data_IF_758738250011
#
_entry.id   IF_758738250011
#
_cell.length_a   1.000
_cell.length_b   1.000
_cell.length_c   1.000
_cell.angle_alpha   90.00
_cell.angle_beta   90.00
_cell.angle_gamma   90.00
#
_symmetry.space_group_name_H-M   'P 1'
#
loop_
_entity.id
_entity.type
_entity.pdbx_description
1 polymer ?
#
# COMPACT_ATOMS: atom_id res chain seq x y z
N UNK A 1 -7.62 24.45 -32.27
CA UNK A 1 -6.26 23.59 -32.44
C UNK A 1 -5.80 24.34 -31.17
N UNK A 2 -6.48 25.02 -29.87
CA UNK A 2 -5.71 26.10 -29.29
C UNK A 2 -5.68 25.46 -27.69
N UNK A 3 -6.51 24.20 -27.66
CA UNK A 3 -6.73 23.84 -26.30
C UNK A 3 -6.26 22.39 -25.59
N UNK A 4 -4.97 22.40 -26.68
CA UNK A 4 -3.91 21.21 -25.94
C UNK A 4 -2.51 21.94 -25.33
N UNK A 5 -2.63 22.85 -24.57
CA UNK A 5 -1.44 23.76 -24.11
C UNK A 5 -1.44 24.26 -22.64
N UNK A 6 -2.96 23.50 -22.31
CA UNK A 6 -3.24 23.66 -20.69
C UNK A 6 -3.84 22.11 -20.06
N UNK A 7 -3.08 20.73 -21.05
CA UNK A 7 -3.51 19.98 -20.28
C UNK A 7 -2.30 19.43 -19.26
N UNK A 8 -2.99 18.93 -18.13
CA UNK A 8 -2.12 18.27 -16.99
C UNK A 8 -1.12 16.91 -18.17
N UNK A 9 0.07 17.37 -17.25
CA UNK A 9 0.93 15.99 -18.18
C UNK A 9 0.77 15.00 -17.29
N UNK A 10 0.69 13.63 -18.00
CA UNK A 10 0.46 12.11 -17.20
C UNK A 10 1.59 12.28 -16.84
N UNK A 11 1.70 11.90 -15.08
CA UNK A 11 2.85 11.61 -14.81
C UNK A 11 3.38 10.11 -15.09
N UNK A 12 2.07 9.29 -15.53
CA UNK A 12 2.44 8.07 -15.94
C UNK A 12 2.23 7.45 -17.50
N UNK A 13 2.79 6.57 -18.12
CA UNK A 13 2.06 6.59 -19.42
C UNK A 13 0.64 5.72 -19.52
N UNK A 14 0.27 5.49 -20.22
CA UNK A 14 -1.33 5.16 -20.74
C UNK A 14 -1.43 3.67 -20.34
N UNK A 15 -0.67 2.76 -20.48
CA UNK A 15 -0.86 1.73 -19.97
C UNK A 15 -0.87 1.37 -18.36
N UNK A 16 0.03 1.71 -17.73
CA UNK A 16 0.18 1.63 -16.25
C UNK A 16 -0.73 2.53 -15.65
N UNK A 17 -1.22 3.72 -16.09
CA UNK A 17 -2.29 4.28 -15.84
C UNK A 17 -4.02 3.66 -15.60
N UNK A 18 -4.24 3.12 -17.26
CA UNK A 18 -5.43 1.93 -17.13
C UNK A 18 -5.22 0.36 -16.24
N UNK A 19 -3.97 0.14 -16.25
CA UNK A 19 -3.64 -0.89 -15.55
C UNK A 19 -4.15 -0.80 -13.86
N UNK A 20 -3.33 0.30 -13.44
CA UNK A 20 -3.71 0.54 -11.55
C UNK A 20 -5.06 1.00 -11.48
N UNK A 21 -6.10 1.46 -13.13
CA UNK A 21 -7.71 1.59 -12.69
C UNK A 21 -7.87 0.23 -12.79
N UNK A 22 -7.56 -0.27 -13.22
CA UNK A 22 -8.30 -1.93 -13.59
C UNK A 22 -8.00 -2.54 -12.51
N UNK A 23 -6.86 -2.60 -11.72
CA UNK A 23 -6.93 -3.34 -10.16
C UNK A 23 -7.74 -2.39 -9.38
N UNK A 24 -7.95 -1.40 -9.15
CA UNK A 24 -9.10 -0.69 -8.44
C UNK A 24 -10.31 -1.23 -8.59
N UNK A 25 -11.06 -1.30 -9.83
CA UNK A 25 -11.99 -1.05 -10.19
C UNK A 25 -12.24 -2.82 -10.27
N UNK A 26 -10.99 -3.97 -9.63
CA UNK A 26 -10.95 -5.13 -9.71
C UNK A 26 -11.26 -5.72 -7.84
N UNK A 27 -10.69 -4.82 -7.53
CA UNK A 27 -10.76 -4.25 -5.71
C UNK A 27 -12.02 -4.34 -5.08
N UNK A 28 -13.15 -3.10 -6.50
CA UNK A 28 -14.17 -2.54 -5.45
C UNK A 28 -15.58 -3.57 -6.12
N UNK A 29 -14.99 -4.33 -7.37
CA UNK A 29 -16.14 -5.38 -7.92
C UNK A 29 -16.33 -6.58 -7.07
N UNK A 30 -15.40 -7.06 -5.94
CA UNK A 30 -15.46 -7.95 -5.01
C UNK A 30 -16.59 -7.58 -4.17
N UNK A 31 -17.37 -8.77 -3.46
CA UNK A 31 -18.53 -8.79 -2.70
C UNK A 31 -18.47 -7.85 -1.62
N UNK A 32 -19.43 -7.26 -0.92
CA UNK A 32 -19.19 -5.92 0.26
C UNK A 32 -18.29 -6.84 1.59
N UNK A 33 -18.95 -8.12 1.31
CA UNK A 33 -18.87 -9.14 2.95
C UNK A 33 -17.49 -9.23 2.77
N UNK A 34 -16.67 -9.37 1.51
CA UNK A 34 -15.54 -9.75 1.14
C UNK A 34 -14.18 -8.58 1.36
N UNK A 35 -15.02 -7.68 0.76
CA UNK A 35 -14.36 -6.07 0.95
C UNK A 35 -13.64 -5.60 2.49
N UNK A 36 -12.28 -5.54 2.83
CA UNK A 36 -12.06 -5.60 4.32
C UNK A 36 -11.93 -4.60 4.63
N UNK A 37 -12.26 -3.30 3.73
CA UNK A 37 -11.98 -1.44 3.65
C UNK A 37 -13.47 -0.74 3.63
N UNK A 38 -14.51 -0.92 4.05
CA UNK A 38 -15.60 -0.58 3.82
C UNK A 38 -16.24 0.64 4.88
N UNK A 39 -16.22 1.48 4.71
CA UNK A 39 -15.85 2.57 3.68
C UNK A 39 -14.49 3.07 4.08
N UNK A 40 -13.31 2.84 2.68
CA UNK A 40 -11.97 3.38 3.40
C UNK A 40 -11.89 4.50 3.64
N UNK A 41 -10.90 4.37 4.49
CA UNK A 41 -10.33 5.87 5.53
C UNK A 41 -8.83 6.01 5.06
N UNK A 42 -8.70 7.15 4.41
CA UNK A 42 -7.19 7.86 4.10
C UNK A 42 -6.04 7.27 5.51
N UNK A 43 -5.66 6.59 5.59
CA UNK A 43 -4.05 6.47 6.90
C UNK A 43 -3.69 7.13 6.76
N UNK A 44 -3.31 7.96 7.94
CA UNK A 44 -2.57 9.27 8.42
C UNK A 44 -1.40 8.65 9.09
N UNK A 45 -0.13 9.33 9.54
CA UNK A 45 0.75 9.15 10.31
C UNK A 45 0.29 10.38 11.02
N UNK A 46 -1.28 10.05 12.01
CA UNK A 46 -1.26 10.62 13.30
C UNK A 46 -1.55 9.46 14.54
N UNK A 47 -2.23 10.30 16.13
CA UNK A 47 -2.05 9.36 16.70
C UNK A 47 -3.17 9.00 17.00
N UNK A 48 -4.71 9.39 16.11
CA UNK A 48 -5.78 8.55 15.99
C UNK A 48 -5.78 7.52 15.14
N UNK A 49 -5.41 7.46 14.28
CA UNK A 49 -4.79 6.14 13.33
C UNK A 49 -3.98 5.24 13.99
N UNK A 50 -3.15 5.27 14.45
CA UNK A 50 -1.92 4.76 15.47
C UNK A 50 -2.11 4.71 16.60
N UNK A 51 -2.90 4.70 17.45
CA UNK A 51 -3.27 5.10 19.07
C UNK A 51 -2.42 3.75 19.93
N UNK A 52 -2.04 4.18 20.91
CA UNK A 52 -1.20 3.25 21.99
C UNK A 52 0.39 3.70 21.99
N UNK A 53 1.07 3.57 23.01
CA UNK A 53 2.48 3.71 23.57
C UNK A 53 2.56 1.85 23.71
N UNK A 54 4.00 1.72 23.79
CA UNK A 54 4.77 0.35 23.94
C UNK A 54 5.57 0.54 24.57
N UNK A 55 5.83 -0.44 25.24
CA UNK A 55 7.06 -0.27 26.43
C UNK A 55 8.24 -1.04 25.89
N UNK A 56 7.79 -2.11 24.54
CA UNK A 56 9.39 -2.47 24.06
C UNK A 56 8.68 -2.73 22.75
N UNK A 57 10.20 -2.94 22.00
CA UNK A 57 10.04 -3.13 20.27
C UNK A 57 8.92 -3.76 19.83
N UNK A 58 8.83 -4.95 20.02
CA UNK A 58 7.53 -6.01 20.09
C UNK A 58 6.48 -5.40 20.21
N UNK A 59 6.40 -5.09 21.42
CA UNK A 59 5.12 -4.18 21.50
C UNK A 59 4.55 -3.52 20.92
N UNK A 60 5.43 -2.63 20.31
CA UNK A 60 5.32 -1.32 19.03
C UNK A 60 4.95 -2.23 17.83
N UNK A 61 5.31 -3.12 17.71
CA UNK A 61 5.20 -3.35 15.95
C UNK A 61 3.93 -4.37 16.23
N UNK A 62 3.10 -4.95 17.39
CA UNK A 62 2.08 -5.61 17.60
C UNK A 62 1.28 -4.35 17.46
N UNK A 63 1.05 -3.34 17.90
CA UNK A 63 0.61 -2.01 17.95
C UNK A 63 0.41 -1.38 16.74
N UNK A 64 1.27 -1.48 15.92
CA UNK A 64 1.09 -0.98 14.81
C UNK A 64 0.60 -1.77 13.49
N UNK A 65 1.02 -3.49 14.23
CA UNK A 65 0.16 -4.72 13.10
C UNK A 65 -1.50 -4.18 13.51
N UNK A 66 -1.41 -4.77 14.54
CA UNK A 66 -3.12 -4.16 14.84
C UNK A 66 -3.75 -2.83 14.15
N UNK A 67 -3.26 -1.70 14.62
CA UNK A 67 -3.62 -0.90 13.75
C UNK A 67 -3.76 -0.51 12.13
N UNK A 68 -3.24 -1.35 11.45
CA UNK A 68 -2.99 -1.64 10.37
C UNK A 68 -4.25 -2.84 9.53
N UNK A 69 -4.26 -3.97 10.59
CA UNK A 69 -5.54 -5.00 10.79
C UNK A 69 -6.84 -4.32 10.74
N UNK A 70 -6.70 -3.52 11.82
CA UNK A 70 -8.26 -2.57 11.96
C UNK A 70 -8.56 -1.72 10.70
N UNK A 71 -7.41 -0.92 9.98
CA UNK A 71 -7.43 0.09 9.05
C UNK A 71 -7.70 -0.80 7.66
N UNK A 72 -7.41 -2.31 7.78
CA UNK A 72 -7.67 -2.95 6.31
C UNK A 72 -9.12 -3.58 6.44
N UNK A 73 -9.36 -3.21 8.01
CA UNK A 73 -10.77 -4.27 8.18
C UNK A 73 -10.36 -5.82 8.26
N UNK A 74 -9.00 -6.28 8.39
CA UNK A 74 -8.63 -7.56 8.80
C UNK A 74 -8.68 -8.67 9.91
N UNK A 75 -9.33 -7.26 10.90
CA UNK A 75 -9.52 -7.49 12.68
C UNK A 75 -9.91 -8.76 13.15
N UNK A 76 -11.58 -9.31 12.00
CA UNK A 76 -11.72 -10.28 12.25
C UNK A 76 -11.15 -11.78 11.75
N UNK A 77 -10.03 -11.42 11.26
CA UNK A 77 -9.36 -12.95 10.76
C UNK A 77 -8.08 -13.21 11.37
N UNK A 78 -7.98 -14.46 11.68
CA UNK A 78 -7.37 -15.17 12.82
C UNK A 78 -6.15 -14.74 12.68
N UNK A 79 -5.15 -13.91 12.98
CA UNK A 79 -3.45 -13.53 12.97
C UNK A 79 -2.96 -12.98 13.91
N UNK A 80 -1.74 -13.81 14.10
CA UNK A 80 -0.91 -12.96 14.87
C UNK A 80 0.43 -12.80 14.16
N UNK A 81 1.13 -11.47 15.26
CA UNK A 81 2.35 -11.18 14.90
C UNK A 81 3.53 -11.90 15.74
N UNK A 82 4.67 -12.66 15.03
CA UNK A 82 5.75 -13.39 15.60
C UNK A 82 6.92 -12.34 16.27
N UNK A 83 7.72 -12.79 17.58
CA UNK A 83 8.46 -12.05 18.18
C UNK A 83 9.53 -12.53 17.40
N UNK A 84 10.60 -11.55 16.82
CA UNK A 84 11.98 -11.75 16.84
C UNK A 84 13.01 -12.27 17.53
N UNK A 85 13.49 -13.66 16.85
CA UNK A 85 14.47 -14.65 17.91
C UNK A 85 13.64 -15.18 18.61
N UNK A 86 12.95 -15.34 18.53
CA UNK A 86 12.27 -16.34 19.77
C UNK A 86 12.63 -17.47 19.04
N UNK A 87 12.52 -19.01 19.77
CA UNK A 87 12.35 -20.38 19.58
C UNK A 87 11.36 -20.84 19.03
N UNK A 88 11.21 -20.51 17.65
CA UNK A 88 10.33 -20.84 16.28
C UNK A 88 11.01 -22.16 15.78
N UNK A 89 10.14 -22.97 15.42
CA UNK A 89 11.01 -24.30 14.39
C UNK A 89 10.89 -23.60 13.37
N UNK A 90 12.04 -24.12 12.54
CA UNK A 90 13.02 -23.82 11.62
C UNK A 90 11.95 -23.06 10.15
N UNK A 91 12.29 -22.36 9.23
CA UNK A 91 12.16 -21.21 7.95
C UNK A 91 11.25 -22.49 6.80
N UNK A 92 9.75 -22.39 7.15
CA UNK A 92 9.52 -22.43 5.30
C UNK A 92 9.58 -21.57 4.30
N UNK A 93 10.67 -21.50 3.64
CA UNK A 93 11.24 -20.84 2.25
C UNK A 93 10.38 -21.22 2.08
N UNK A 94 8.89 -20.41 0.93
CA UNK A 94 8.05 -20.53 -0.26
C UNK A 94 7.05 -20.08 0.11
N UNK A 95 6.10 -19.17 -0.09
CA UNK A 95 5.00 -19.28 -0.48
C UNK A 95 3.92 -20.56 0.60
N UNK A 96 3.52 -20.03 1.70
CA UNK A 96 2.86 -21.24 2.34
C UNK A 96 2.72 -20.86 3.98
N UNK A 97 2.10 -20.34 4.70
CA UNK A 97 2.38 -19.94 5.61
C UNK A 97 1.57 -21.50 6.70
N UNK A 98 2.75 -22.42 7.04
CA UNK A 98 2.51 -23.26 7.67
C UNK A 98 0.66 -23.11 8.70
N UNK A 99 -0.29 -23.08 8.47
CA UNK A 99 -1.31 -22.66 9.42
C UNK A 99 -1.37 -23.86 10.46
N UNK A 100 -1.16 -23.60 11.47
CA UNK A 100 -1.54 -24.24 12.68
C UNK A 100 -2.33 -23.99 13.56
N UNK A 101 -3.29 -24.28 13.07
CA UNK A 101 -4.80 -24.00 13.40
C UNK A 101 -5.76 -23.03 12.58
N UNK A 102 -6.00 -22.17 11.84
CA UNK A 102 -6.21 -21.60 10.89
C UNK A 102 -6.29 -20.31 11.49
N UNK A 103 -4.60 -19.56 12.07
CA UNK A 103 -4.81 -18.61 12.83
C UNK A 103 -2.88 -18.34 11.43
N UNK A 104 -3.52 -16.99 11.16
CA UNK A 104 -1.97 -16.97 10.53
C UNK A 104 -1.17 -16.02 10.96
N UNK A 105 0.59 -16.34 10.74
CA UNK A 105 1.63 -15.97 11.36
C UNK A 105 2.05 -15.07 10.56
N UNK A 106 2.43 -13.61 10.98
CA UNK A 106 2.76 -12.57 10.31
C UNK A 106 4.43 -12.32 11.23
N UNK A 107 5.15 -12.08 10.32
CA UNK A 107 6.77 -11.90 10.78
C UNK A 107 7.23 -10.68 10.15
N UNK A 108 8.11 -9.85 10.88
CA UNK A 108 9.04 -8.64 10.61
C UNK A 108 10.61 -8.74 10.38
N UNK A 109 11.05 -7.80 9.79
CA UNK A 109 12.35 -7.28 10.30
C UNK A 109 12.07 -6.07 11.57
N UNK A 110 13.11 -6.45 12.59
CA UNK A 110 13.23 -6.15 13.69
C UNK A 110 13.78 -4.61 13.15
N UNK A 111 14.32 -4.36 11.99
CA UNK A 111 15.84 -3.52 11.33
C UNK A 111 14.71 -2.08 11.19
N UNK A 112 13.29 -2.47 10.73
CA UNK A 112 11.90 -1.76 10.65
C UNK A 112 11.34 -0.94 11.82
N UNK A 113 11.53 -1.50 13.09
CA UNK A 113 11.01 -0.66 14.30
C UNK A 113 11.92 0.69 14.43
N UNK A 114 12.68 0.68 13.83
CA UNK A 114 13.36 2.73 14.25
C UNK A 114 12.59 3.49 12.86
N UNK A 115 11.43 2.56 11.92
CA UNK A 115 11.25 3.20 11.02
C UNK A 115 9.70 3.15 10.94
N UNK A 116 8.73 3.68 11.49
CA UNK A 116 7.85 3.52 11.25
C UNK A 116 6.80 3.41 10.29
N UNK A 117 7.14 4.06 9.51
CA UNK A 117 6.29 4.62 7.98
C UNK A 117 6.60 3.17 7.37
N UNK A 118 7.84 2.80 7.17
CA UNK A 118 8.21 1.04 6.63
C UNK A 118 7.59 0.04 6.74
N UNK A 119 7.56 0.11 8.20
CA UNK A 119 6.68 -1.02 9.06
C UNK A 119 5.03 -1.16 8.79
N UNK A 120 4.75 0.55 8.70
CA UNK A 120 3.24 0.41 8.14
C UNK A 120 2.89 -0.40 6.91
N UNK A 121 4.37 0.28 5.87
CA UNK A 121 4.28 -0.16 4.36
C UNK A 121 4.45 -1.38 4.46
N UNK A 122 4.81 -2.17 4.62
CA UNK A 122 4.83 -3.32 4.95
C UNK A 122 4.26 -4.51 5.43
N UNK A 123 3.76 -4.43 6.55
CA UNK A 123 2.24 -4.82 6.96
C UNK A 123 0.97 -4.74 6.26
N UNK A 124 0.79 -3.23 5.69
CA UNK A 124 -0.25 -3.18 4.91
C UNK A 124 -0.15 -3.85 3.08
N UNK A 125 1.13 -3.83 2.92
CA UNK A 125 1.21 -4.56 1.87
C UNK A 125 1.35 -6.46 1.79
N UNK A 126 1.47 -7.06 2.93
CA UNK A 126 1.20 -8.46 3.55
C UNK A 126 0.14 -8.65 3.66
N UNK A 127 -0.99 -7.89 4.55
CA UNK A 127 -2.31 -8.13 4.80
C UNK A 127 -3.16 -7.79 3.67
N UNK A 128 -2.63 -6.73 2.82
CA UNK A 128 -3.44 -7.13 0.99
C UNK A 128 -2.86 -8.33 0.06
N UNK A 129 -1.59 -8.75 0.68
CA UNK A 129 -1.12 -9.79 -0.53
C UNK A 129 -1.97 -10.95 0.36
N UNK A 130 -2.44 -11.25 1.54
CA UNK A 130 -3.02 -12.42 2.20
C UNK A 130 -4.10 -12.02 1.70
N UNK A 131 -4.82 -10.61 1.86
CA UNK A 131 -6.74 -10.92 0.97
C UNK A 131 -6.85 -10.84 -0.06
N UNK A 132 -6.07 -10.91 -1.15
CA UNK A 132 -6.03 -11.47 -2.80
C UNK A 132 -5.60 -12.92 -2.53
N UNK A 133 -4.72 -13.54 -1.97
CA UNK A 133 -4.73 -14.75 -1.84
C UNK A 133 -6.11 -15.35 -1.38
N UNK A 134 -7.33 -14.85 -1.10
CA UNK A 134 -8.45 -15.33 -0.77
C UNK A 134 -9.55 -15.24 -1.85
N UNK A 135 -9.47 -14.04 -3.10
CA UNK A 135 -9.85 -13.72 -3.90
C UNK A 135 -9.61 -14.83 -4.92
N UNK A 136 -11.02 -15.35 -5.03
CA UNK A 136 -10.94 -16.30 -6.45
C UNK A 136 -10.92 -15.68 -7.80
N UNK A 137 -11.43 -14.98 -8.51
CA UNK A 137 -10.91 -13.85 -9.22
C UNK A 137 -9.45 -13.48 -9.24
N UNK A 138 -8.81 -13.74 -10.38
CA UNK A 138 -7.35 -13.05 -10.25
C UNK A 138 -7.43 -11.57 -10.72
N UNK A 139 -6.51 -11.15 -10.12
CA UNK A 139 -6.12 -9.53 -10.48
C UNK A 139 -5.68 -9.40 -11.90
N UNK A 140 -6.17 -8.30 -12.57
CA UNK A 140 -5.74 -7.48 -13.31
C UNK A 140 -4.28 -8.30 -13.91
N UNK A 141 -3.65 -8.75 -14.93
CA UNK A 141 -1.79 -8.56 -15.11
C UNK A 141 -1.43 -9.37 -13.35
N UNK A 142 -2.14 -10.41 -13.07
CA UNK A 142 -1.48 -10.92 -12.11
C UNK A 142 -0.13 -11.79 -12.09
N UNK A 143 0.19 -11.99 -13.10
CA UNK A 143 1.25 -12.74 -13.79
C UNK A 143 2.39 -12.06 -13.76
N UNK A 144 3.45 -12.24 -12.47
CA UNK A 144 4.88 -11.26 -12.35
C UNK A 144 4.39 -10.29 -11.62
N UNK A 145 2.98 -10.05 -10.95
CA UNK A 145 2.95 -8.38 -10.69
C UNK A 145 2.12 -8.68 -9.37
N UNK A 146 2.60 -10.20 -8.52
CA UNK A 146 1.52 -10.03 -7.53
C UNK A 146 2.16 -9.32 -6.21
N UNK A 147 3.10 -8.82 -5.68
CA UNK A 147 3.37 -7.82 -5.01
C UNK A 147 2.90 -6.36 -5.19
N UNK A 148 2.97 -5.87 -6.36
CA UNK A 148 2.83 -4.68 -7.64
C UNK A 148 1.53 -4.57 -7.29
N UNK A 149 0.18 -5.66 -7.12
CA UNK A 149 -1.01 -6.09 -6.65
C UNK A 149 -1.46 -5.49 -5.39
N UNK A 150 -0.82 -6.12 -4.78
CA UNK A 150 -0.63 -6.31 -3.21
C UNK A 150 -0.25 -4.53 -2.77
N UNK A 151 0.72 -3.85 -3.23
CA UNK A 151 0.54 -2.36 -3.10
C UNK A 151 -0.61 -1.26 -3.41
N UNK A 152 -0.54 -1.79 -4.83
CA UNK A 152 -1.66 -0.84 -5.24
C UNK A 152 -3.61 -1.60 -4.38
N UNK A 153 -3.50 -2.37 -3.53
CA UNK A 153 -4.31 -2.99 -2.71
C UNK A 153 -4.54 -2.41 -1.76
N UNK A 154 -3.27 -2.38 -0.91
CA UNK A 154 -2.80 -1.84 -0.11
C UNK A 154 -3.14 -0.40 0.25
N UNK A 155 -2.43 0.20 -1.03
CA UNK A 155 -3.24 1.60 -1.67
C UNK A 155 -4.55 1.58 -1.50
N UNK A 156 -5.79 0.94 -1.92
CA UNK A 156 -7.19 1.27 -1.75
C UNK A 156 -7.72 1.08 -0.38
N UNK A 157 -7.15 -0.07 0.49
CA UNK A 157 -7.32 -0.29 1.62
C UNK A 157 -7.01 1.10 2.54
N UNK A 158 -6.53 2.51 1.54
CA UNK A 158 -5.99 3.52 2.71
C UNK A 158 -4.33 3.95 2.68
N UNK A 159 -3.67 3.05 2.96
CA UNK A 159 -2.15 2.79 2.96
C UNK A 159 -1.82 4.01 2.38
N UNK A 160 -1.65 4.49 1.17
CA UNK A 160 -0.91 5.29 0.11
C UNK A 160 -0.37 6.30 0.30
N UNK A 161 -0.43 6.67 1.95
CA UNK A 161 1.00 7.76 2.23
C UNK A 161 2.34 7.18 2.64
N UNK A 162 1.79 6.29 3.31
CA UNK A 162 3.03 4.90 3.90
C UNK A 162 3.35 4.47 2.64
N UNK A 163 3.08 3.72 1.75
CA UNK A 163 3.68 2.95 0.28
C UNK A 163 4.81 3.80 -0.28
N UNK A 164 4.04 5.20 -0.46
CA UNK A 164 4.50 6.29 -1.34
C UNK A 164 5.67 6.92 -0.81
N UNK A 165 5.95 7.56 0.55
CA UNK A 165 6.59 7.82 1.35
C UNK A 165 8.12 6.93 1.54
N UNK A 166 7.30 5.17 1.34
CA UNK A 166 8.91 4.87 1.62
C UNK A 166 9.11 3.50 0.34
N UNK A 167 8.57 4.02 -0.94
CA UNK A 167 8.27 3.85 -2.35
C UNK A 167 10.38 3.64 -2.25
N UNK A 168 10.75 3.78 -1.78
CA UNK A 168 12.66 3.80 -2.17
C UNK A 168 13.01 2.44 -2.52
N UNK A 169 13.83 2.66 -3.91
CA UNK A 169 14.77 1.47 -4.52
C UNK A 169 16.13 2.20 -4.73
N UNK A 170 16.50 2.57 -3.48
CA UNK A 170 18.12 2.91 -3.09
C UNK A 170 18.79 1.47 -3.14
N UNK A 171 18.92 0.97 -4.04
CA UNK A 171 20.52 0.00 -3.91
C UNK A 171 21.86 0.49 -3.53
N UNK A 172 21.71 1.10 -3.08
CA UNK A 172 23.40 2.12 -3.22
C UNK A 172 24.08 0.92 -3.41
N UNK A 173 24.70 0.80 -4.60
CA UNK A 173 25.74 0.26 -4.71
C UNK A 173 26.81 1.49 -4.96
N UNK A 174 27.38 1.17 -3.76
CA UNK A 174 28.76 2.12 -2.79
C UNK A 174 29.03 1.55 -2.07
N UNK A 175 30.75 1.66 -2.62
CA UNK A 175 31.96 1.19 -1.41
C UNK A 175 31.98 0.31 -0.29
N UNK A 176 32.18 -0.73 -0.08
CA UNK A 176 31.98 -1.92 0.76
C UNK A 176 32.55 -1.45 2.40
N UNK A 177 32.74 -0.21 2.35
CA UNK A 177 33.15 0.16 4.26
C UNK A 177 32.20 1.60 4.51
N UNK A 178 30.98 1.79 3.93
CA UNK A 178 30.52 2.30 4.40
C UNK A 178 28.39 2.38 3.91
N UNK A 179 27.93 1.38 4.14
CA UNK A 179 26.53 1.71 4.66
C UNK A 179 26.27 0.43 5.64
N UNK A 180 25.56 0.14 6.52
CA UNK A 180 24.70 -0.72 7.34
C UNK A 180 23.15 -0.86 6.43
N UNK A 181 22.51 -1.91 6.60
CA UNK A 181 21.70 -2.09 5.74
C UNK A 181 20.73 -0.72 6.00
N UNK A 182 20.08 -0.34 5.39
CA UNK A 182 19.03 0.87 5.31
C UNK A 182 17.73 0.18 6.05
N UNK A 183 16.42 0.81 6.68
CA UNK A 183 15.80 0.37 7.72
C UNK A 183 14.97 1.05 6.68
N UNK A 184 15.08 0.42 5.15
CA UNK A 184 13.54 0.57 4.11
C UNK A 184 12.67 -0.77 3.69
N UNK A 185 11.79 -0.47 3.50
CA UNK A 185 10.93 -1.56 3.13
C UNK A 185 11.44 -1.75 1.21
N UNK A 186 11.71 -3.15 0.94
CA UNK A 186 11.41 -3.45 -0.38
C UNK A 186 9.85 -3.13 -1.42
N UNK A 187 9.78 -2.37 -2.11
CA UNK A 187 8.88 -1.86 -2.79
C UNK A 187 8.81 -2.40 -4.43
N UNK A 188 7.82 -2.51 -4.38
CA UNK A 188 7.75 -3.36 -6.15
C UNK A 188 6.75 -1.97 -7.10
N UNK A 189 6.30 -0.82 -6.57
CA UNK A 189 6.10 0.27 -7.23
C UNK A 189 6.91 0.99 -6.75
N UNK A 190 6.98 2.08 -7.92
CA UNK A 190 7.83 3.32 -7.86
C UNK A 190 7.04 4.70 -7.41
N UNK A 191 7.44 5.35 -6.71
CA UNK A 191 7.30 6.61 -6.28
C UNK A 191 5.80 6.82 -7.08
N UNK A 192 6.15 7.38 -8.55
CA UNK A 192 5.17 7.94 -9.10
C UNK A 192 3.92 7.33 -9.37
N UNK A 193 4.00 5.65 -9.48
CA UNK A 193 2.85 4.43 -9.43
C UNK A 193 1.76 4.88 -8.40
N UNK A 194 2.82 4.92 -6.98
CA UNK A 194 1.98 5.28 -5.64
C UNK A 194 1.25 6.57 -5.67
N UNK A 195 2.03 7.56 -5.94
CA UNK A 195 1.37 8.57 -6.00
C UNK A 195 -0.04 8.98 -6.82
N UNK A 196 0.30 8.27 -8.22
CA UNK A 196 -0.69 8.03 -8.86
C UNK A 196 -2.13 7.16 -7.95
N UNK A 197 -1.74 6.48 -7.98
CA UNK A 197 -2.57 5.21 -7.47
C UNK A 197 -3.36 6.48 -5.57
N UNK A 198 -2.35 6.51 -4.65
CA UNK A 198 -3.00 7.76 -4.15
C UNK A 198 -3.76 9.20 -4.36
N UNK A 199 -3.71 9.34 -5.24
CA UNK A 199 -4.56 10.74 -6.19
C UNK A 199 -5.87 9.91 -6.76
N UNK A 200 -5.56 8.83 -7.08
CA UNK A 200 -7.02 7.94 -7.60
C UNK A 200 -7.84 8.02 -6.86
N UNK A 201 -7.13 7.04 -5.23
CA UNK A 201 -8.04 6.71 -3.88
C UNK A 201 -8.07 7.71 -3.25
N UNK A 202 -7.81 8.69 -3.70
CA UNK A 202 -8.47 10.24 -2.72
C UNK A 202 -9.54 11.13 -3.88
N UNK A 203 -9.70 10.66 -4.67
CA UNK A 203 -10.69 10.79 -6.04
C UNK A 203 -11.97 10.19 -5.60
N UNK A 204 -11.78 9.03 -5.89
CA UNK A 204 -12.66 7.83 -5.70
C UNK A 204 -13.20 8.28 -4.51
N UNK A 205 -12.92 8.62 -3.43
CA UNK A 205 -13.79 8.76 -2.19
C UNK A 205 -14.31 10.23 -1.84
N UNK A 206 -13.93 11.14 -2.40
CA UNK A 206 -14.16 12.47 -2.26
C UNK A 206 -13.24 13.06 -0.89
N UNK A 207 -12.26 12.79 -1.14
CA UNK A 207 -10.94 13.26 -0.14
C UNK A 207 -10.34 14.09 -0.68
N UNK A 208 -10.28 15.13 -0.43
CA UNK A 208 -9.35 16.54 -0.22
C UNK A 208 -7.94 16.60 -0.30
N UNK A 209 -7.50 16.51 -0.91
CA UNK A 209 -6.00 16.13 -1.55
C UNK A 209 -4.65 17.18 -0.50
N UNK A 210 -5.20 17.87 -0.06
CA UNK A 210 -4.80 18.93 0.88
C UNK A 210 -4.12 17.59 2.23
N UNK A 211 -4.82 16.31 2.58
CA UNK A 211 -5.07 15.30 3.48
C UNK A 211 -4.01 14.62 3.33
N UNK A 212 -3.82 13.92 1.79
CA UNK A 212 -2.80 13.02 1.65
C UNK A 212 -1.53 14.46 1.78
N UNK A 213 -1.26 15.51 1.24
CA UNK A 213 -0.47 15.96 0.37
C UNK A 213 0.72 16.59 2.27
N UNK A 214 -0.20 16.50 3.02
CA UNK A 214 0.28 16.93 4.41
C UNK A 214 1.45 16.13 4.80
N UNK A 215 1.45 14.85 4.52
CA UNK A 215 1.74 13.75 5.23
C UNK A 215 2.76 13.03 4.11
N UNK A 216 2.74 13.62 2.65
CA UNK A 216 3.82 13.38 1.79
C UNK A 216 5.05 13.77 1.92
N UNK A 217 5.95 13.30 1.92
CA UNK A 217 7.33 13.59 1.65
C UNK A 217 7.55 14.47 0.59
N UNK A 218 8.37 15.71 0.93
CA UNK A 218 8.61 16.68 -0.10
C UNK A 218 8.78 16.33 -1.66
N UNK A 219 9.84 15.19 -2.05
CA UNK A 219 9.46 15.20 -3.82
C UNK A 219 8.19 14.57 -4.02
N UNK A 220 7.38 13.68 -3.22
CA UNK A 220 5.96 13.18 -3.28
C UNK A 220 5.09 13.95 -3.92
N UNK A 221 4.91 15.26 -3.26
CA UNK A 221 3.48 16.37 -2.97
C UNK A 221 3.63 17.38 -4.59
N UNK A 222 4.60 17.47 -5.05
CA UNK A 222 4.66 17.51 -6.88
C UNK A 222 4.00 16.31 -7.71
N UNK A 223 4.58 15.45 -7.49
CA UNK A 223 3.97 14.32 -8.23
C UNK A 223 2.62 14.14 -8.18
N UNK A 224 2.14 14.00 -6.83
CA UNK A 224 0.76 13.60 -6.32
C UNK A 224 -0.23 14.57 -6.65
N UNK A 225 0.12 15.87 -6.60
CA UNK A 225 -0.60 16.87 -7.03
C UNK A 225 -0.93 17.30 -9.01
N UNK A 226 -0.07 16.63 -9.87
CA UNK A 226 -0.06 16.37 -11.06
C UNK A 226 -1.26 15.42 -11.41
N UNK A 227 -0.71 14.29 -10.33
CA UNK A 227 -1.65 12.96 -10.47
C UNK A 227 -2.99 13.10 -10.31
N UNK A 228 -3.53 14.24 -9.42
CA UNK A 228 -4.39 14.48 -8.86
C UNK A 228 -5.03 15.73 -9.98
N UNK A 229 -4.33 16.53 -10.60
CA UNK A 229 -5.11 17.25 -11.41
C UNK A 229 -5.39 16.27 -12.94
N UNK A 230 -4.29 15.55 -12.77
CA UNK A 230 -4.99 14.58 -14.32
C UNK A 230 -6.08 13.63 -14.25
N UNK A 231 -6.59 13.18 -12.91
CA UNK A 231 -7.50 12.11 -12.46
C UNK A 231 -8.46 13.19 -12.76
N UNK A 232 -8.76 14.28 -12.76
CA UNK A 232 -9.99 15.09 -12.96
C UNK A 232 -9.70 16.31 -13.60
N UNK A 233 -8.96 15.59 -14.85
CA UNK A 233 -9.18 16.37 -16.21
C UNK A 233 -10.12 15.62 -16.73
N UNK A 234 -10.67 15.91 -18.24
CA UNK A 234 -11.35 15.52 -19.15
C UNK A 234 -10.92 14.26 -19.55
N UNK A 235 -9.63 13.94 -19.90
CA UNK A 235 -9.39 12.88 -19.94
C UNK A 235 -9.21 11.68 -19.34
N UNK A 236 -8.32 12.23 -18.08
CA UNK A 236 -8.68 11.33 -17.07
C UNK A 236 -9.53 10.68 -16.36
N UNK A 237 -10.76 11.47 -16.94
CA UNK A 237 -12.05 10.69 -16.48
C UNK A 237 -12.73 10.28 -17.59
N UNK A 238 -12.07 9.92 -18.96
CA UNK A 238 -12.49 8.94 -20.56
C UNK A 238 -11.87 7.97 -19.84
N UNK A 239 -10.68 7.77 -19.47
CA UNK A 239 -9.72 6.68 -19.47
C UNK A 239 -10.26 5.96 -18.04
N UNK A 240 -11.38 6.21 -17.29
CA UNK A 240 -12.34 5.57 -16.86
C UNK A 240 -12.53 3.97 -17.93
N UNK A 241 -12.33 2.90 -17.27
CA UNK A 241 -12.99 1.52 -18.08
C UNK A 241 -14.53 1.54 -17.71
N UNK A 242 -15.50 1.37 -18.56
CA UNK A 242 -17.17 1.92 -18.34
C UNK A 242 -17.10 0.94 -17.23
N UNK A 243 -17.80 1.31 -16.17
CA UNK A 243 -18.50 0.76 -15.67
C UNK A 243 -19.04 -0.84 -15.92
N UNK A 244 -19.07 -1.63 -16.58
CA UNK A 244 -19.50 -2.88 -16.86
C UNK A 244 -20.43 -3.32 -15.86
N UNK A 245 -22.08 -2.96 -16.25
CA UNK A 245 -23.16 -3.48 -15.60
C UNK A 245 -23.30 -4.54 -15.83
#
# INVERSE_FOLDING_TARGET
MLARLFQPDPVLDVDTREWIRAVFAWVDRQPAADRPFDPPTLVQPIREHFPGEADSPHGMAEQVFASVRRHAGLEQRAARLAEPGGLAPQPVTALGAASTGGERIFHYDPQLIGNRQALVGTFAQELAAWWVEGIREPAPAAEGNADAIAELVATRMGFGIFLANTAFRVRVNGCGACKGPSADRDADLGRDELAWALALFCRDHGIAPARARAHLESPLRTTFRKAWRYTGSREGREERPAATA
#
